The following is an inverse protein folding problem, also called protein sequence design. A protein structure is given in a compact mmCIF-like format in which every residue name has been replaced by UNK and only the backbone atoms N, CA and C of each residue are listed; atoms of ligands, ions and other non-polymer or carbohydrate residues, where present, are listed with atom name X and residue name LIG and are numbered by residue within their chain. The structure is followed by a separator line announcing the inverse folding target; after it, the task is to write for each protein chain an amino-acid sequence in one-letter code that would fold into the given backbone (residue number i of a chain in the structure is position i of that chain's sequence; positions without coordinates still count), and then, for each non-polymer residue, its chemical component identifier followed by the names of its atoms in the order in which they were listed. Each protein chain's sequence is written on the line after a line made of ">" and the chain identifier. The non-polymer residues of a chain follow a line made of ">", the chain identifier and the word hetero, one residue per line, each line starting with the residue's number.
data_IF_759466792133
#
_entry.id   IF_759466792133
#
_cell.length_a   1.000
_cell.length_b   1.000
_cell.length_c   1.000
_cell.angle_alpha   90.00
_cell.angle_beta   90.00
_cell.angle_gamma   90.00
#
_symmetry.space_group_name_H-M   'P 1'
#
loop_
_entity.id
_entity.type
_entity.pdbx_description
1 polymer ?
#
# COMPACT_ATOMS: atom_id res chain seq x y z
N UNK A 1 -11.14 -28.93 -16.08
CA UNK A 1 -10.75 -28.65 -14.38
C UNK A 1 -11.49 -26.98 -14.04
N UNK A 2 -13.02 -27.39 -13.34
CA UNK A 2 -13.20 -25.92 -12.63
C UNK A 2 -12.55 -25.75 -11.98
N UNK A 3 -12.31 -24.30 -11.76
CA UNK A 3 -11.43 -23.74 -10.58
C UNK A 3 -12.68 -22.97 -9.81
N UNK A 4 -13.02 -24.06 -9.00
CA UNK A 4 -13.95 -23.32 -7.32
C UNK A 4 -13.49 -22.80 -6.32
N UNK A 5 -13.69 -21.63 -6.25
CA UNK A 5 -13.30 -20.98 -4.85
C UNK A 5 -13.73 -21.33 -3.47
N UNK A 6 -12.32 -20.95 -2.79
CA UNK A 6 -12.67 -21.68 -1.58
C UNK A 6 -12.98 -20.53 -0.37
N UNK A 7 -14.15 -20.69 -0.45
CA UNK A 7 -14.78 -19.04 0.05
C UNK A 7 -14.39 -19.28 1.67
N UNK A 8 -14.30 -20.40 2.53
CA UNK A 8 -13.82 -20.61 3.79
C UNK A 8 -12.02 -19.83 3.90
N UNK A 9 -10.98 -20.15 3.25
CA UNK A 9 -10.11 -19.48 2.93
C UNK A 9 -10.18 -18.15 2.38
N UNK A 10 -10.95 -17.58 1.60
CA UNK A 10 -11.07 -16.47 1.42
C UNK A 10 -11.75 -15.42 2.69
N UNK A 11 -12.59 -16.00 3.29
CA UNK A 11 -13.31 -15.40 4.54
C UNK A 11 -11.93 -15.25 5.52
N UNK A 12 -10.76 -16.28 5.69
CA UNK A 12 -9.96 -16.02 7.00
C UNK A 12 -9.39 -15.38 6.12
N UNK A 13 -8.41 -14.75 5.12
CA UNK A 13 -8.04 -14.32 4.48
C UNK A 13 -8.59 -12.49 4.95
N UNK A 14 -9.87 -12.35 4.50
CA UNK A 14 -10.64 -11.09 4.74
C UNK A 14 -10.38 -10.95 6.42
N UNK A 15 -10.45 -11.81 7.33
CA UNK A 15 -10.31 -11.09 8.90
C UNK A 15 -9.19 -10.69 8.80
N UNK A 16 -8.05 -11.91 8.70
CA UNK A 16 -6.80 -11.38 8.84
C UNK A 16 -6.07 -10.14 8.12
N UNK A 17 -6.20 -9.94 6.46
CA UNK A 17 -6.24 -8.53 6.11
C UNK A 17 -6.97 -7.16 6.96
N UNK A 18 -8.55 -7.74 7.46
CA UNK A 18 -8.99 -6.74 8.48
C UNK A 18 -8.50 -6.42 9.50
N UNK A 19 -7.42 -6.94 10.28
CA UNK A 19 -6.86 -6.96 11.40
C UNK A 19 -5.52 -6.01 10.85
N UNK A 20 -5.31 -6.43 10.04
CA UNK A 20 -3.79 -5.36 9.05
C UNK A 20 -4.43 -4.20 8.99
N UNK A 21 -5.59 -3.94 8.27
CA UNK A 21 -5.90 -2.93 7.44
C UNK A 21 -6.20 -1.59 8.60
N UNK A 22 -6.68 -2.30 9.90
CA UNK A 22 -7.36 -1.78 10.94
C UNK A 22 -6.27 -1.43 12.25
N UNK A 23 -5.18 -1.86 11.63
CA UNK A 23 -4.56 -1.13 12.70
C UNK A 23 -4.27 -0.04 13.44
N UNK A 24 -4.08 0.57 14.45
CA UNK A 24 -4.37 1.74 15.47
C UNK A 24 -3.53 2.69 15.03
N UNK A 25 -3.76 3.35 13.98
CA UNK A 25 -3.51 4.18 13.22
C UNK A 25 -3.14 5.66 13.71
N UNK A 26 -2.73 6.49 13.87
CA UNK A 26 -2.79 8.22 14.58
C UNK A 26 -3.79 8.66 13.39
N UNK A 27 -5.11 8.88 13.76
CA UNK A 27 -5.98 10.27 13.07
C UNK A 27 -6.00 11.21 12.82
N UNK A 28 -6.41 12.34 11.59
CA UNK A 28 -5.78 11.70 10.64
C UNK A 28 -4.43 11.19 9.59
N UNK A 29 -4.24 10.33 9.16
CA UNK A 29 -3.47 9.71 8.54
C UNK A 29 -3.05 10.23 7.32
N UNK A 30 -2.08 10.58 6.24
CA UNK A 30 -1.12 10.80 5.34
C UNK A 30 -2.28 10.42 4.03
N UNK A 31 -2.31 8.87 4.09
CA UNK A 31 -3.07 8.53 3.36
C UNK A 31 -4.63 8.73 3.05
N UNK A 32 -5.55 9.05 4.20
CA UNK A 32 -6.87 9.28 4.35
C UNK A 32 -7.32 10.92 3.23
N UNK A 33 -5.61 11.67 3.87
CA UNK A 33 -5.98 13.07 3.25
C UNK A 33 -5.49 13.09 1.96
N UNK A 34 -4.98 11.94 1.40
CA UNK A 34 -4.75 11.95 -0.28
C UNK A 34 -5.96 11.47 -1.00
N UNK A 35 -6.36 10.53 -0.63
CA UNK A 35 -7.93 9.93 -1.00
C UNK A 35 -9.21 10.69 -0.67
N UNK A 36 -10.09 10.18 -1.09
CA UNK A 36 -11.57 10.86 -0.86
C UNK A 36 -11.68 10.78 0.43
N UNK A 37 -11.68 12.00 0.65
CA UNK A 37 -12.37 12.18 2.67
C UNK A 37 -13.91 11.39 3.06
N UNK A 38 -14.78 11.60 2.20
CA UNK A 38 -15.63 10.75 2.23
C UNK A 38 -15.96 9.37 2.35
N UNK A 39 -14.72 9.06 1.37
CA UNK A 39 -14.85 7.44 1.92
C UNK A 39 -14.10 7.04 3.28
N UNK A 40 -13.04 8.03 3.28
CA UNK A 40 -12.35 7.95 4.97
C UNK A 40 -12.97 8.15 6.21
N UNK A 41 -14.25 8.88 5.60
CA UNK A 41 -15.25 9.46 6.88
C UNK A 41 -16.06 7.61 6.85
N UNK A 42 -16.40 7.82 5.88
CA UNK A 42 -17.37 6.14 5.88
C UNK A 42 -16.96 5.47 6.24
N UNK A 43 -15.43 4.78 5.91
CA UNK A 43 -14.74 3.73 6.30
C UNK A 43 -14.90 3.49 8.03
N UNK A 44 -14.57 4.80 8.57
CA UNK A 44 -14.53 4.76 10.05
C UNK A 44 -16.13 4.51 10.47
N UNK A 45 -17.01 5.29 10.30
CA UNK A 45 -18.28 5.49 10.86
C UNK A 45 -19.26 4.27 10.37
N UNK A 46 -19.35 3.70 9.56
CA UNK A 46 -19.65 2.65 8.62
C UNK A 46 -19.16 1.82 7.83
N UNK A 47 -18.03 1.23 7.73
CA UNK A 47 -17.46 1.08 7.24
C UNK A 47 -18.15 -0.20 6.63
N UNK A 48 -18.40 -0.53 5.16
CA UNK A 48 -18.68 -1.91 4.25
C UNK A 48 -17.43 -2.67 4.01
N UNK A 49 -18.39 -4.19 3.79
CA UNK A 49 -17.53 -5.15 3.86
C UNK A 49 -16.65 -4.97 2.44
N UNK A 50 -15.18 -5.80 2.62
CA UNK A 50 -14.61 -5.62 1.07
C UNK A 50 -14.38 -6.58 0.16
N UNK A 51 -14.76 -5.96 -0.53
CA UNK A 51 -15.05 -6.75 -1.98
C UNK A 51 -14.31 -8.25 -2.26
N UNK A 52 -14.57 -9.21 -2.55
CA UNK A 52 -13.40 -10.14 -2.97
C UNK A 52 -12.30 -9.96 -3.89
N UNK A 53 -12.80 -8.70 -4.98
CA UNK A 53 -11.16 -8.12 -5.61
C UNK A 53 -10.58 -7.73 -4.51
N UNK A 54 -11.33 -6.52 -3.98
CA UNK A 54 -10.46 -5.81 -2.98
C UNK A 54 -9.58 -6.41 -2.05
N UNK A 55 -10.37 -7.41 -1.22
CA UNK A 55 -9.39 -8.53 -0.98
C UNK A 55 -8.27 -9.26 -1.10
N UNK A 56 -8.73 -9.93 -2.52
CA UNK A 56 -7.42 -10.45 -3.63
C UNK A 56 -6.09 -9.30 -3.58
N UNK A 57 -6.80 -8.05 -4.09
CA UNK A 57 -5.38 -6.91 -4.13
C UNK A 57 -4.64 -6.37 -2.83
N UNK A 58 -5.43 -6.51 -1.64
CA UNK A 58 -4.86 -6.24 -0.43
C UNK A 58 -4.05 -7.09 0.06
N UNK A 59 -4.66 -8.58 -0.48
CA UNK A 59 -4.06 -10.29 0.70
C UNK A 59 -2.30 -9.97 -0.32
N UNK A 60 -2.95 -9.63 -1.56
CA UNK A 60 -1.15 -9.60 -2.48
C UNK A 60 -0.66 -9.18 -1.86
N UNK A 61 -0.93 -7.61 -1.49
CA UNK A 61 -0.10 -6.27 -1.20
C UNK A 61 0.63 -7.12 0.14
N UNK A 62 -0.09 -6.77 1.36
CA UNK A 62 0.09 -7.56 2.09
C UNK A 62 1.37 -8.69 2.63
N UNK A 63 0.57 -9.69 1.51
CA UNK A 63 1.20 -11.18 1.93
C UNK A 63 2.77 -10.73 1.23
N UNK A 64 2.97 -10.17 0.03
CA UNK A 64 4.76 -9.91 -0.72
C UNK A 64 5.22 -8.67 -0.05
N UNK A 65 4.63 -7.76 0.96
CA UNK A 65 4.89 -6.91 1.38
C UNK A 65 5.39 -7.50 3.14
N UNK A 66 4.81 -7.68 3.78
CA UNK A 66 5.51 -9.42 5.08
C UNK A 66 6.36 -10.09 4.37
N UNK A 67 6.49 -10.32 3.06
CA UNK A 67 7.81 -11.40 2.97
C UNK A 67 9.23 -11.17 2.17
N UNK A 68 8.92 -9.71 1.75
CA UNK A 68 10.51 -9.08 0.67
C UNK A 68 10.79 -8.03 2.20
N UNK A 69 9.88 -7.28 2.71
CA UNK A 69 10.22 -6.59 3.67
C UNK A 69 10.55 -7.10 5.16
N UNK A 70 10.48 -8.80 5.03
CA UNK A 70 10.46 -8.78 6.56
C UNK A 70 12.10 -8.56 7.56
N UNK A 71 13.00 -8.74 6.89
CA UNK A 71 14.23 -8.01 6.94
C UNK A 71 14.42 -7.15 7.26
N UNK A 72 13.81 -5.92 6.28
CA UNK A 72 13.95 -4.07 6.29
C UNK A 72 12.88 -3.36 7.02
N UNK A 73 11.77 -4.24 7.48
CA UNK A 73 10.56 -3.46 8.15
C UNK A 73 11.28 -3.17 9.58
N UNK A 74 11.58 -1.69 9.37
CA UNK A 74 11.43 -0.62 10.61
C UNK A 74 10.67 0.03 9.92
N UNK A 75 9.71 -0.15 11.14
CA UNK A 75 8.34 0.91 10.63
C UNK A 75 9.30 2.56 11.12
N UNK A 76 9.06 3.29 10.23
CA UNK A 76 8.86 4.58 10.86
C UNK A 76 7.46 5.33 10.64
N UNK A 77 7.04 5.34 11.80
CA UNK A 77 5.42 5.94 12.17
C UNK A 77 5.79 6.94 12.92
N UNK A 78 5.12 8.01 12.80
CA UNK A 78 5.03 8.93 13.63
C UNK A 78 3.45 10.02 13.58
N UNK A 79 3.71 11.06 14.02
CA UNK A 79 2.78 12.91 13.98
C UNK A 79 3.54 13.29 14.23
N UNK A 80 3.26 14.27 13.05
CA UNK A 80 3.58 15.36 12.40
C UNK A 80 2.20 16.85 12.14
N UNK A 81 2.47 17.88 13.07
CA UNK A 81 1.18 18.73 13.32
C UNK A 81 -0.19 17.86 13.10
N UNK A 82 -0.29 17.01 13.90
CA UNK A 82 -1.51 16.29 14.32
C UNK A 82 -2.10 15.73 13.30
N UNK A 83 -0.83 14.85 11.94
CA UNK A 83 -1.09 14.14 11.04
C UNK A 83 -0.17 13.11 11.33
N UNK A 84 -0.88 11.76 10.97
CA UNK A 84 -0.15 10.53 11.48
C UNK A 84 0.64 9.90 10.07
N UNK A 85 1.73 9.62 9.98
CA UNK A 85 2.12 8.94 8.80
C UNK A 85 2.98 7.72 9.47
N UNK A 86 3.86 6.94 8.12
CA UNK A 86 4.23 5.35 8.31
C UNK A 86 4.44 4.89 7.03
N UNK A 87 5.64 5.21 7.03
CA UNK A 87 6.73 4.78 6.01
C UNK A 87 6.87 3.37 5.81
N UNK A 88 7.49 2.51 5.00
CA UNK A 88 7.13 0.75 4.57
C UNK A 88 8.60 0.15 5.54
N UNK A 89 9.71 0.86 4.96
CA UNK A 89 11.13 0.25 5.50
C UNK A 89 11.77 0.92 5.52
N UNK A 90 12.99 0.81 6.03
CA UNK A 90 14.42 1.79 5.97
C UNK A 90 15.04 0.96 5.44
N UNK A 91 15.85 1.68 3.70
CA UNK A 91 16.78 1.35 3.13
C UNK A 91 18.12 0.74 4.07
N UNK A 92 19.13 0.39 3.46
CA UNK A 92 20.70 0.00 4.69
C UNK A 92 21.45 1.15 4.80
N UNK A 93 21.15 2.26 3.76
CA UNK A 93 21.42 3.91 3.74
C UNK A 93 20.76 4.68 4.84
N UNK A 94 19.65 4.17 5.43
CA UNK A 94 18.67 4.93 6.53
C UNK A 94 17.92 5.56 5.63
N UNK A 95 17.61 5.48 4.48
CA UNK A 95 16.27 6.26 3.97
C UNK A 95 15.47 5.48 4.00
N UNK A 96 13.87 6.31 4.15
CA UNK A 96 12.58 6.01 4.52
C UNK A 96 12.59 5.52 2.76
N UNK A 97 11.47 3.92 2.58
CA UNK A 97 11.33 3.62 2.07
C UNK A 97 9.41 3.02 1.70
N UNK A 98 8.97 3.16 0.68
CA UNK A 98 7.52 2.37 -0.16
C UNK A 98 7.79 1.60 -1.07
N UNK A 99 7.21 0.61 -0.69
CA UNK A 99 6.69 -0.51 -1.36
C UNK A 99 5.62 -0.57 -1.75
N UNK A 100 5.37 -0.45 -3.17
CA UNK A 100 3.90 -0.51 -4.22
C UNK A 100 3.87 -1.03 -5.23
N UNK A 101 2.82 -2.16 -5.09
CA UNK A 101 2.57 -3.08 -6.04
C UNK A 101 1.45 -3.02 -6.70
N UNK A 102 1.64 -2.75 -8.33
CA UNK A 102 0.66 -2.85 -9.10
C UNK A 102 0.61 -3.44 -10.48
N UNK A 103 -0.43 -3.26 -10.73
CA UNK A 103 -1.35 -3.79 -12.37
C UNK A 103 -0.78 -3.08 -13.41
N UNK A 104 0.08 -1.77 -13.13
CA UNK A 104 0.75 -1.34 -14.59
C UNK A 104 1.27 -1.86 -15.11
N UNK A 105 1.56 -1.56 -15.92
CA UNK A 105 3.06 -2.17 -16.74
C UNK A 105 3.95 -2.19 -16.59
N UNK A 106 5.06 -2.65 -16.63
CA UNK A 106 6.93 -2.17 -16.39
C UNK A 106 7.71 -1.41 -17.25
N UNK A 107 6.34 -1.05 -18.64
CA UNK A 107 7.07 0.10 -19.07
C UNK A 107 6.88 1.33 -18.92
N UNK A 108 5.93 1.75 -17.44
CA UNK A 108 5.06 3.02 -16.92
C UNK A 108 6.80 3.41 -16.69
N UNK A 109 7.08 4.65 -16.66
CA UNK A 109 8.52 5.35 -16.25
C UNK A 109 7.43 6.28 -14.75
N UNK A 110 8.36 6.74 -14.14
CA UNK A 110 7.87 7.25 -12.85
C UNK A 110 6.94 8.45 -13.20
N UNK A 111 6.79 9.08 -14.27
CA UNK A 111 6.31 10.34 -14.50
C UNK A 111 4.38 9.63 -14.95
N UNK A 112 4.52 8.05 -15.30
CA UNK A 112 3.55 7.85 -15.49
C UNK A 112 3.08 6.92 -14.31
N UNK A 113 3.51 7.23 -13.05
CA UNK A 113 2.75 6.71 -11.54
C UNK A 113 1.59 7.47 -10.83
N UNK A 114 1.05 6.75 -10.31
CA UNK A 114 -0.24 7.64 -9.97
C UNK A 114 0.13 8.78 -9.31
N UNK A 115 -0.10 10.27 -9.01
CA UNK A 115 0.28 11.39 -8.48
C UNK A 115 -0.02 11.46 -7.21
N UNK A 116 -1.15 10.34 -6.67
CA UNK A 116 -1.35 9.89 -5.16
C UNK A 116 -0.08 9.20 -4.25
N UNK A 117 0.29 8.55 -5.75
CA UNK A 117 1.89 8.08 -4.97
C UNK A 117 3.24 9.25 -4.58
N UNK A 118 3.09 9.83 -5.82
CA UNK A 118 4.17 11.35 -5.29
C UNK A 118 3.65 11.64 -3.91
N UNK A 119 2.04 12.23 -3.80
CA UNK A 119 1.82 13.10 -2.77
C UNK A 119 1.96 12.14 -1.64
N UNK A 120 2.29 10.28 -1.68
CA UNK A 120 2.54 10.13 -0.45
C UNK A 120 3.31 10.13 -0.09
N UNK A 121 4.48 9.91 -1.10
CA UNK A 121 6.31 10.30 -0.83
C UNK A 121 6.21 11.47 -0.02
N UNK A 122 5.88 12.60 -0.85
CA UNK A 122 6.57 14.03 -0.52
C UNK A 122 5.96 15.00 0.83
N UNK A 123 4.97 14.15 1.66
CA UNK A 123 4.17 13.96 2.60
C UNK A 123 5.19 13.35 3.57
N UNK A 124 5.34 12.17 3.42
CA UNK A 124 6.50 11.95 4.14
C UNK A 124 8.17 12.01 4.10
N UNK A 125 8.91 12.57 3.15
CA UNK A 125 9.99 13.04 3.33
C UNK A 125 9.92 14.65 4.05
N UNK A 126 8.71 15.52 4.09
CA UNK A 126 7.79 16.42 4.94
C UNK A 126 7.89 16.06 6.20
N UNK A 127 7.47 14.73 6.61
CA UNK A 127 7.01 14.29 7.80
C UNK A 127 8.50 14.03 8.62
N UNK A 128 9.50 13.44 7.50
CA UNK A 128 10.72 12.61 8.57
C UNK A 128 11.85 13.68 8.48
N UNK A 129 11.43 15.09 7.89
CA UNK A 129 12.57 16.00 7.32
C UNK A 129 13.89 15.49 6.63
N UNK A 130 13.56 14.79 5.80
CA UNK A 130 14.51 13.81 4.69
C UNK A 130 14.39 14.53 3.32
N UNK A 131 15.51 14.70 2.38
CA UNK A 131 15.45 15.25 1.31
C UNK A 131 15.43 14.01 0.09
N UNK A 132 15.00 12.51 0.56
CA UNK A 132 15.15 11.20 -0.97
C UNK A 132 14.44 10.27 0.54
N UNK A 133 14.01 9.25 -0.86
CA UNK A 133 13.00 8.37 -0.19
C UNK A 133 12.93 7.10 -1.69
N UNK A 134 13.24 5.97 -1.34
CA UNK A 134 13.14 4.95 -2.27
C UNK A 134 11.41 4.67 -2.73
N UNK A 135 11.70 4.28 -3.54
CA UNK A 135 10.42 3.91 -4.31
C UNK A 135 10.94 2.25 -4.44
N UNK A 136 10.43 1.60 -3.97
CA UNK A 136 10.22 0.50 -4.82
C UNK A 136 8.73 -0.24 -5.74
N UNK A 137 8.83 -0.45 -6.91
CA UNK A 137 7.53 -0.84 -7.22
C UNK A 137 7.88 -2.34 -8.17
N UNK A 138 6.85 -3.01 -7.16
CA UNK A 138 6.31 -4.40 -7.86
C UNK A 138 5.85 -4.45 -9.17
N UNK A 139 5.76 -4.07 -10.35
CA UNK A 139 4.72 -4.95 -11.54
C UNK A 139 4.24 -6.48 -11.45
N UNK A 140 3.43 -6.27 -10.91
CA UNK A 140 2.21 -7.78 -11.66
C UNK A 140 2.32 -8.02 -12.72
N UNK A 141 2.16 -7.44 -13.81
CA UNK A 141 2.22 -7.15 -14.90
C UNK A 141 3.22 -7.08 -15.60
N UNK A 142 4.19 -8.33 -16.68
CA UNK A 142 5.44 -8.12 -16.91
C UNK A 142 5.72 -6.85 -18.14
N UNK A 143 6.44 -7.00 -19.08
CA UNK A 143 6.70 -6.00 -20.18
C UNK A 143 5.53 -6.27 -21.34
N UNK A 144 4.16 -6.62 -21.16
CA UNK A 144 3.34 -7.23 -21.76
C UNK A 144 3.22 -6.11 -22.93
N UNK A 145 3.81 -6.48 -24.01
CA UNK A 145 3.66 -5.59 -25.30
C UNK A 145 2.80 -6.79 -26.13
N UNK A 146 2.16 -6.28 -27.34
CA UNK A 146 2.35 -6.43 -28.60
C UNK A 146 3.37 -6.36 -29.56
N UNK A 147 3.60 -7.68 -30.55
CA UNK A 147 2.53 -8.83 -30.68
C UNK A 147 3.23 -10.10 -29.45
N UNK A 148 2.06 -10.33 -29.15
CA UNK A 148 2.42 -11.52 -27.58
C UNK A 148 2.82 -12.85 -28.92
N UNK A 149 3.37 -13.77 -28.05
CA UNK A 149 3.23 -15.04 -28.30
C UNK A 149 2.28 -15.89 -28.46
#
# INVERSE_FOLDING_TARGET
>A
MEWTEDSSLATRMLRDLGEEIWIDKHLPHVTELIYCLTRSWYQRRKPLPFTPREVLLFSTGVGLEGVLLKRHKQQVDGVRDGIGYATDFLTYEGYPGELKLTRLSAKKGPDELPSTWMRQILSYLKCNNDDRMLLAVMHLMGDYAPPFP
#
